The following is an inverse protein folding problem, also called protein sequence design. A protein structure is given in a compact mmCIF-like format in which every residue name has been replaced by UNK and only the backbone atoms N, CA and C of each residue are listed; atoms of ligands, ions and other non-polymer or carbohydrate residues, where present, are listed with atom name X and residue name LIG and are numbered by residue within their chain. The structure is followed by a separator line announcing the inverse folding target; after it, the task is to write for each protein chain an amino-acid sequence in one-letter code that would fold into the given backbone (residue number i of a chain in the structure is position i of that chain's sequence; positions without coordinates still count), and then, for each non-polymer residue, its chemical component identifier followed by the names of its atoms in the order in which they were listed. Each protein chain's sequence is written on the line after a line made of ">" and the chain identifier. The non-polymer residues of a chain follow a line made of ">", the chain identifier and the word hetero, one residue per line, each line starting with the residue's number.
data_IF_431248151709
#
_entry.id   IF_431248151709
#
_cell.length_a   1.000
_cell.length_b   1.000
_cell.length_c   1.000
_cell.angle_alpha   90.00
_cell.angle_beta   90.00
_cell.angle_gamma   90.00
#
_symmetry.space_group_name_H-M   'P 1'
#
loop_
_entity.id
_entity.type
_entity.pdbx_description
1 polymer ?
#
# COMPACT_ATOMS: atom_id res chain seq x y z
N UNK A 1 1.01 -1.76 70.83
CA UNK A 1 -0.28 -1.48 70.00
C UNK A 1 -0.11 -0.26 69.40
N UNK A 2 1.09 -0.03 68.19
CA UNK A 2 1.13 0.97 67.59
C UNK A 2 1.53 0.24 65.80
N UNK A 3 1.48 -1.24 65.89
CA UNK A 3 1.69 -1.72 64.73
C UNK A 3 0.29 -2.24 63.84
N UNK A 4 -0.99 -2.20 64.11
CA UNK A 4 -2.11 -3.24 63.58
C UNK A 4 -2.48 -1.82 63.21
N UNK A 5 -2.59 -0.42 63.58
CA UNK A 5 -2.93 1.13 62.83
C UNK A 5 -2.89 0.93 61.57
N UNK A 6 -1.49 1.01 60.94
CA UNK A 6 -0.98 1.19 59.96
C UNK A 6 -1.30 -0.06 58.78
N UNK A 7 -1.40 -1.42 59.22
CA UNK A 7 -1.88 -1.68 58.29
C UNK A 7 -2.96 -1.86 57.66
N UNK A 8 -4.27 -1.65 58.79
CA UNK A 8 -5.51 -1.04 58.50
C UNK A 8 -5.64 -0.20 57.51
N UNK A 9 -4.95 1.10 57.26
CA UNK A 9 -4.91 2.11 57.01
C UNK A 9 -4.63 2.05 55.65
N UNK A 10 -3.75 0.93 54.98
CA UNK A 10 -2.45 0.43 53.56
C UNK A 10 -3.65 -0.38 53.34
N UNK A 11 -4.12 -1.11 53.64
CA UNK A 11 -5.15 -2.02 52.93
C UNK A 11 -6.65 -1.67 52.47
N UNK A 12 -6.98 -0.52 53.24
CA UNK A 12 -8.30 0.12 52.75
C UNK A 12 -7.86 1.26 51.64
N UNK A 13 -6.58 2.12 51.66
CA UNK A 13 -5.92 2.66 50.61
C UNK A 13 -5.93 2.33 49.40
N UNK A 14 -5.70 0.80 49.08
CA UNK A 14 -5.53 0.03 48.24
C UNK A 14 -6.88 -0.97 47.67
N UNK A 15 -7.84 -1.11 48.59
CA UNK A 15 -8.82 -1.13 48.38
C UNK A 15 -9.92 0.12 47.78
N UNK A 16 -9.94 0.72 48.30
CA UNK A 16 -10.70 2.67 47.32
C UNK A 16 -9.64 2.40 45.92
N UNK A 17 -8.35 2.44 45.61
CA UNK A 17 -7.84 2.36 44.63
C UNK A 17 -8.13 1.47 43.36
N UNK A 18 -8.30 0.38 44.07
CA UNK A 18 -8.98 -0.74 43.14
C UNK A 18 -10.36 -0.74 42.57
N UNK A 19 -11.14 -0.18 43.54
CA UNK A 19 -12.40 0.62 43.30
C UNK A 19 -12.79 1.56 42.26
N UNK A 20 -12.21 2.01 42.31
CA UNK A 20 -11.47 3.93 41.75
C UNK A 20 -11.43 3.18 40.20
N UNK A 21 -9.95 2.61 39.87
CA UNK A 21 -10.00 1.64 38.95
C UNK A 21 -10.77 0.96 38.41
N UNK A 22 -11.91 0.03 38.94
CA UNK A 22 -12.98 -0.78 38.22
C UNK A 22 -14.36 0.39 37.70
N UNK A 23 -14.45 1.05 38.59
CA UNK A 23 -15.56 2.41 38.27
C UNK A 23 -14.83 2.88 36.92
N UNK A 24 -13.64 3.49 36.54
CA UNK A 24 -13.30 4.29 35.44
C UNK A 24 -13.17 3.45 34.51
N UNK A 25 -12.87 1.52 34.50
CA UNK A 25 -13.37 0.87 33.27
C UNK A 25 -14.54 0.70 32.50
N UNK A 26 -15.55 0.81 33.97
CA UNK A 26 -16.84 1.13 33.37
C UNK A 26 -17.56 1.80 32.96
N UNK A 27 -16.93 3.19 32.95
CA UNK A 27 -16.86 4.56 32.59
C UNK A 27 -17.18 4.20 31.25
N UNK A 28 -15.85 3.87 30.37
CA UNK A 28 -15.19 3.71 29.72
C UNK A 28 -15.68 2.96 28.56
N UNK A 29 -16.24 1.43 29.41
CA UNK A 29 -16.78 0.42 28.53
C UNK A 29 -18.02 0.83 28.28
N UNK A 30 -18.89 1.86 29.06
CA UNK A 30 -20.13 2.18 28.54
C UNK A 30 -20.24 3.45 27.37
N UNK A 31 -18.91 4.39 27.27
CA UNK A 31 -18.74 5.43 26.15
C UNK A 31 -18.49 4.36 24.84
N UNK A 32 -17.52 3.33 24.64
CA UNK A 32 -17.03 2.76 23.81
C UNK A 32 -18.13 2.54 23.39
N UNK A 33 -19.06 1.84 23.99
CA UNK A 33 -20.50 0.90 23.63
C UNK A 33 -21.87 1.88 22.87
N UNK A 34 -21.60 3.09 23.37
CA UNK A 34 -22.20 4.02 23.01
C UNK A 34 -22.24 4.99 21.28
N UNK A 35 -20.60 5.05 21.32
CA UNK A 35 -19.73 5.37 20.70
C UNK A 35 -19.32 4.37 19.53
N UNK A 36 -19.22 2.94 19.19
CA UNK A 36 -19.12 2.00 18.52
C UNK A 36 -18.50 2.34 17.20
N UNK A 37 -19.45 2.54 16.70
CA UNK A 37 -19.33 3.28 14.83
C UNK A 37 -18.62 4.74 14.92
N UNK A 38 -18.10 5.58 15.99
CA UNK A 38 -17.59 6.55 15.88
C UNK A 38 -15.68 5.82 16.04
N UNK A 39 -15.64 4.83 17.32
CA UNK A 39 -14.25 4.18 17.69
C UNK A 39 -13.70 3.15 16.52
N UNK A 40 -14.58 2.55 15.47
CA UNK A 40 -14.46 1.56 14.62
C UNK A 40 -13.90 2.68 13.35
N UNK A 41 -14.43 3.63 13.12
CA UNK A 41 -14.00 5.29 11.97
C UNK A 41 -12.49 5.50 12.68
N UNK A 42 -12.29 5.78 13.84
CA UNK A 42 -10.75 6.52 13.89
C UNK A 42 -10.15 5.19 14.31
N UNK A 43 -10.47 4.11 14.66
CA UNK A 43 -9.32 2.70 14.68
C UNK A 43 -9.25 2.27 12.94
N UNK A 44 -10.00 2.59 12.34
CA UNK A 44 -9.66 2.33 10.78
C UNK A 44 -8.70 3.61 10.52
N UNK A 45 -9.11 4.50 10.57
CA UNK A 45 -8.51 6.15 10.03
C UNK A 45 -6.69 5.51 10.57
N UNK A 46 -6.83 5.32 12.11
CA UNK A 46 -5.35 4.64 12.33
C UNK A 46 -4.61 3.79 11.96
N UNK A 47 -5.38 2.79 11.47
CA UNK A 47 -4.90 1.94 10.46
C UNK A 47 -4.54 2.21 9.18
N UNK A 48 -5.01 2.87 8.59
CA UNK A 48 -4.64 3.32 7.23
C UNK A 48 -4.01 4.40 7.65
N UNK A 49 -3.55 5.30 8.20
CA UNK A 49 -2.31 5.89 8.51
C UNK A 49 -1.05 5.27 8.79
N UNK A 50 -1.44 4.28 9.66
CA UNK A 50 -0.16 3.17 9.84
C UNK A 50 0.29 2.59 8.92
N UNK A 51 -0.68 2.02 8.01
CA UNK A 51 -0.17 0.96 6.91
C UNK A 51 0.44 2.66 5.72
N UNK A 52 -0.04 3.37 5.86
CA UNK A 52 0.92 4.94 4.74
C UNK A 52 2.05 5.24 5.62
N UNK A 53 2.36 5.05 6.41
CA UNK A 53 3.39 5.17 7.71
C UNK A 53 4.66 3.72 7.33
N UNK A 54 3.76 2.68 6.70
CA UNK A 54 4.60 1.84 6.66
C UNK A 54 5.30 1.08 5.33
N UNK A 55 4.45 1.66 4.45
CA UNK A 55 4.97 2.15 2.86
C UNK A 55 6.17 2.67 2.70
N UNK A 56 6.18 3.73 3.15
CA UNK A 56 7.14 4.88 3.26
C UNK A 56 8.73 4.08 3.21
N UNK A 57 8.80 2.72 4.12
CA UNK A 57 10.27 2.36 4.78
C UNK A 57 10.95 1.74 3.78
N UNK A 58 11.06 1.57 2.24
CA UNK A 58 11.78 0.97 1.50
C UNK A 58 12.89 2.02 0.70
N UNK A 59 12.53 3.15 0.56
CA UNK A 59 13.17 4.46 -0.09
C UNK A 59 13.99 5.33 1.52
N UNK A 60 13.14 4.84 2.56
CA UNK A 60 13.56 5.68 3.59
C UNK A 60 14.88 5.56 4.49
N UNK A 61 15.77 4.14 3.63
CA UNK A 61 17.48 4.19 4.24
C UNK A 61 18.20 5.32 3.70
N UNK A 62 18.05 5.55 2.50
CA UNK A 62 19.13 6.83 2.09
C UNK A 62 18.75 8.27 2.85
N UNK A 63 17.59 8.72 3.48
CA UNK A 63 17.55 9.98 3.70
C UNK A 63 17.71 10.04 4.99
N UNK A 64 18.08 8.78 5.84
CA UNK A 64 18.13 8.95 6.81
C UNK A 64 19.57 8.56 7.09
N UNK A 65 20.16 7.96 6.56
CA UNK A 65 22.16 7.62 6.46
C UNK A 65 22.99 8.78 6.08
N UNK A 66 21.86 9.43 6.22
CA UNK A 66 22.68 11.31 5.54
C UNK A 66 23.96 11.07 4.53
N UNK A 67 24.22 11.76 3.95
CA UNK A 67 24.97 12.64 3.42
C UNK A 67 26.28 11.91 3.02
N UNK A 68 26.63 10.82 3.82
CA UNK A 68 27.50 10.28 3.51
C UNK A 68 28.08 8.86 2.56
N UNK A 69 27.00 8.45 2.00
CA UNK A 69 26.88 7.51 0.95
C UNK A 69 27.42 7.87 -0.28
N UNK A 70 27.02 9.22 -0.98
CA UNK A 70 27.33 9.65 -1.52
C UNK A 70 29.16 10.41 -1.90
N UNK A 71 29.24 11.21 -1.08
CA UNK A 71 30.49 12.13 -0.01
C UNK A 71 31.66 11.39 -0.09
N UNK A 72 31.91 9.81 -0.56
CA UNK A 72 33.11 9.46 -1.16
C UNK A 72 33.03 8.94 -2.81
N UNK A 73 32.26 9.51 -3.75
CA UNK A 73 31.75 8.97 -5.24
C UNK A 73 32.51 10.25 -6.01
N UNK A 74 33.02 9.69 -6.84
CA UNK A 74 33.82 10.82 -7.86
C UNK A 74 33.22 10.96 -9.27
N UNK A 75 31.33 10.78 -8.58
CA UNK A 75 30.63 12.01 -9.32
C UNK A 75 30.61 12.81 -9.44
N UNK A 76 30.62 13.70 -10.91
CA UNK A 76 30.85 14.62 -11.10
C UNK A 76 29.77 15.90 -10.87
N UNK A 77 28.27 15.61 -10.31
CA UNK A 77 27.64 16.03 -9.70
C UNK A 77 27.29 16.26 -8.11
N UNK A 78 26.46 17.53 -7.84
CA UNK A 78 26.30 17.61 -6.47
C UNK A 78 25.55 16.89 -5.38
N UNK A 79 25.69 16.33 -4.54
CA UNK A 79 24.97 15.71 -3.63
C UNK A 79 23.59 15.97 -3.25
N UNK A 80 23.15 17.34 -3.90
CA UNK A 80 21.91 17.55 -3.78
C UNK A 80 20.72 17.09 -4.59
N UNK A 81 21.39 17.39 -5.90
CA UNK A 81 20.90 17.03 -7.16
C UNK A 81 20.58 15.54 -7.52
N UNK A 82 21.90 14.59 -7.31
CA UNK A 82 21.81 13.13 -6.40
C UNK A 82 20.51 12.76 -5.63
N UNK A 83 20.80 13.18 -4.43
CA UNK A 83 19.26 13.08 -3.49
C UNK A 83 18.36 13.43 -3.88
N UNK A 84 17.84 14.45 -5.07
CA UNK A 84 16.87 14.81 -5.32
C UNK A 84 16.05 14.06 -6.98
N UNK A 85 16.98 13.43 -7.46
CA UNK A 85 16.69 12.70 -8.69
C UNK A 85 16.17 11.18 -7.91
N UNK A 86 16.98 10.73 -7.21
CA UNK A 86 16.58 9.08 -5.92
C UNK A 86 15.16 9.70 -5.71
N UNK A 87 14.95 10.60 -4.93
CA UNK A 87 13.70 11.32 -4.64
C UNK A 87 12.84 11.30 -5.31
N UNK A 88 13.02 11.48 -6.99
CA UNK A 88 11.87 11.95 -7.39
C UNK A 88 11.58 10.25 -8.23
N UNK A 89 12.51 9.30 -8.53
CA UNK A 89 12.26 8.19 -8.76
C UNK A 89 11.68 7.24 -7.79
N UNK A 90 12.31 7.29 -6.55
CA UNK A 90 10.59 6.91 -5.58
C UNK A 90 10.13 7.19 -5.28
N UNK A 91 9.43 8.36 -5.34
CA UNK A 91 8.01 8.95 -5.61
C UNK A 91 7.17 8.44 -6.94
N UNK A 92 7.90 8.07 -8.01
CA UNK A 92 7.76 7.35 -9.04
C UNK A 92 7.14 5.84 -8.38
N UNK A 93 7.82 4.69 -8.02
CA UNK A 93 7.45 3.81 -7.17
C UNK A 93 6.82 3.55 -6.57
N UNK A 94 6.70 5.10 -5.52
CA UNK A 94 5.36 4.62 -4.85
C UNK A 94 4.26 5.04 -5.21
N UNK A 95 4.32 5.82 -6.40
CA UNK A 95 2.54 5.80 -7.16
C UNK A 95 2.32 4.73 -8.04
N UNK A 96 3.43 4.43 -8.40
CA UNK A 96 3.01 2.92 -8.67
C UNK A 96 3.19 1.46 -7.98
N UNK A 97 3.14 1.71 -6.88
CA UNK A 97 2.76 0.82 -5.44
C UNK A 97 1.41 1.17 -5.44
N UNK A 98 1.07 2.69 -5.03
CA UNK A 98 -0.07 2.83 -4.64
C UNK A 98 -1.28 3.08 -5.96
N UNK A 99 -0.79 3.18 -6.97
CA UNK A 99 -1.53 2.21 -8.23
C UNK A 99 -2.35 0.96 -8.28
N UNK A 100 -1.14 -0.12 -7.81
CA UNK A 100 -1.42 -1.07 -7.53
C UNK A 100 -2.21 -1.52 -6.62
N UNK A 101 -2.12 -1.35 -5.07
CA UNK A 101 -2.92 -1.36 -4.01
C UNK A 101 -4.10 -0.82 -4.20
N UNK A 102 -4.44 0.11 -5.08
CA UNK A 102 -6.40 0.79 -5.24
C UNK A 102 -6.65 -0.37 -6.54
N UNK A 103 -6.04 -0.56 -7.61
CA UNK A 103 -5.95 -1.26 -8.52
C UNK A 103 -7.62 -2.41 -8.16
N UNK A 104 -8.00 -2.99 -7.70
CA UNK A 104 -9.24 -3.83 -7.66
C UNK A 104 -10.49 -2.63 -7.14
N UNK A 105 -10.07 -1.69 -6.52
CA UNK A 105 -11.51 -0.99 -5.88
C UNK A 105 -11.44 0.32 -7.21
N UNK A 106 -10.93 0.50 -7.90
CA UNK A 106 -11.07 1.41 -9.02
C UNK A 106 -11.10 0.45 -10.78
N UNK A 107 -11.34 -0.25 -10.35
CA UNK A 107 -11.92 -1.65 -11.88
C UNK A 107 -12.87 -2.55 -11.03
N UNK A 108 -13.71 -2.87 -12.28
CA UNK A 108 -14.77 -3.63 -12.04
C UNK A 108 -15.07 -4.83 -12.85
N UNK A 109 -14.02 -6.06 -12.79
CA UNK A 109 -13.74 -7.29 -13.02
C UNK A 109 -13.82 -7.89 -11.91
N UNK A 110 -14.38 -9.42 -12.43
CA UNK A 110 -15.19 -10.40 -11.38
C UNK A 110 -13.98 -11.30 -10.53
N UNK A 111 -13.25 -11.02 -11.15
CA UNK A 111 -11.64 -12.11 -10.41
C UNK A 111 -10.27 -11.42 -11.10
N UNK A 112 -9.46 -11.22 -10.41
CA UNK A 112 -8.29 -10.39 -10.60
C UNK A 112 -7.25 -11.69 -10.06
N UNK A 113 -5.98 -11.54 -11.27
CA UNK A 113 -4.72 -12.19 -11.29
C UNK A 113 -3.67 -11.46 -11.27
N UNK A 114 -2.72 -11.63 -10.10
CA UNK A 114 -1.63 -10.61 -10.26
C UNK A 114 -0.23 -11.36 -10.38
N UNK A 115 0.51 -11.27 -11.20
CA UNK A 115 1.80 -11.50 -11.69
C UNK A 115 2.95 -10.15 -10.99
N UNK A 116 3.14 -9.70 -10.09
CA UNK A 116 3.77 -8.67 -9.74
C UNK A 116 5.58 -9.05 -9.28
N UNK A 117 6.69 -8.46 -9.71
CA UNK A 117 7.85 -8.08 -9.83
C UNK A 117 8.06 -7.32 -8.74
N UNK A 118 9.21 -7.22 -7.52
CA UNK A 118 9.31 -6.63 -6.50
C UNK A 118 9.30 -5.10 -7.02
N UNK A 119 9.11 -3.71 -6.94
CA UNK A 119 9.30 -2.63 -7.01
C UNK A 119 10.36 -2.04 -5.88
N UNK A 120 11.51 -2.00 -6.51
CA UNK A 120 12.97 -1.38 -6.28
C UNK A 120 13.61 -1.22 -7.38
N UNK A 121 14.79 -0.05 -6.73
CA UNK A 121 16.20 -0.26 -7.82
C UNK A 121 17.26 0.26 -6.79
N UNK A 122 18.56 0.14 -7.95
CA UNK A 122 19.64 0.43 -6.85
C UNK A 122 20.06 1.62 -7.36
N UNK A 123 19.95 2.72 -6.27
CA UNK A 123 20.27 3.83 -6.14
C UNK A 123 21.30 4.41 -7.15
N UNK A 124 22.36 3.37 -6.83
CA UNK A 124 23.97 3.81 -7.61
C UNK A 124 23.96 3.34 -9.01
N UNK A 125 23.06 2.58 -9.49
CA UNK A 125 22.72 2.25 -10.72
C UNK A 125 22.18 3.35 -11.82
N UNK A 126 20.93 3.68 -10.68
CA UNK A 126 19.91 4.96 -11.57
C UNK A 126 20.88 6.09 -11.45
N UNK A 127 21.76 6.74 -10.41
CA UNK A 127 22.67 7.95 -10.81
C UNK A 127 23.66 7.66 -11.36
N UNK A 128 24.25 6.88 -11.78
CA UNK A 128 25.21 6.26 -12.75
C UNK A 128 24.63 5.99 -14.23
N UNK A 129 23.59 5.42 -14.56
CA UNK A 129 22.61 5.77 -15.68
C UNK A 129 22.41 7.24 -16.02
N UNK A 130 22.02 8.07 -15.35
CA UNK A 130 21.59 9.44 -15.44
C UNK A 130 22.95 10.41 -16.17
N UNK A 131 24.07 9.88 -15.20
CA UNK A 131 25.02 10.69 -15.62
C UNK A 131 25.97 10.19 -16.98
N UNK A 132 25.71 9.11 -16.96
CA UNK A 132 26.62 8.34 -18.63
C UNK A 132 25.26 8.89 -19.46
N UNK A 133 23.85 8.99 -19.49
CA UNK A 133 22.97 9.37 -20.62
C UNK A 133 23.47 10.91 -20.39
N UNK A 134 23.74 11.67 -19.73
CA UNK A 134 24.02 13.17 -19.83
C UNK A 134 25.24 13.85 -20.01
N UNK A 135 26.34 12.57 -20.04
CA UNK A 135 27.65 12.77 -20.43
C UNK A 135 28.73 13.32 -19.28
N UNK A 136 28.34 13.41 -18.13
CA UNK A 136 28.92 13.95 -16.59
C UNK A 136 28.34 15.17 -16.05
N UNK A 137 28.06 15.92 -15.82
CA UNK A 137 27.67 16.74 -14.95
C UNK A 137 26.09 17.24 -15.37
N UNK A 138 25.14 17.30 -14.41
CA UNK A 138 23.40 17.66 -14.51
C UNK A 138 22.79 18.12 -13.20
N UNK A 139 22.31 18.46 -13.65
CA UNK A 139 21.30 19.34 -12.44
C UNK A 139 19.85 18.40 -12.53
N UNK A 140 18.93 18.01 -11.16
CA UNK A 140 17.92 17.70 -11.12
C UNK A 140 16.65 18.43 -12.42
N UNK A 141 17.17 19.50 -12.36
CA UNK A 141 16.20 20.22 -13.26
C UNK A 141 16.35 20.07 -15.03
N UNK A 142 17.33 19.33 -15.20
CA UNK A 142 17.71 18.92 -16.21
C UNK A 142 17.50 17.38 -16.85
N UNK A 143 16.88 16.55 -15.37
CA UNK A 143 17.16 15.04 -15.80
C UNK A 143 15.53 14.47 -15.34
N UNK A 144 14.91 15.35 -15.33
CA UNK A 144 13.43 14.94 -14.89
C UNK A 144 12.49 13.84 -15.90
N UNK A 145 13.37 14.42 -17.21
CA UNK A 145 12.94 13.68 -18.60
C UNK A 145 13.87 11.98 -18.67
N UNK A 146 14.73 12.12 -18.31
CA UNK A 146 15.47 10.96 -18.20
C UNK A 146 15.01 10.08 -17.02
N UNK A 147 14.39 10.56 -16.18
CA UNK A 147 14.35 9.83 -14.53
C UNK A 147 12.76 9.07 -14.86
N UNK A 148 11.54 9.95 -15.73
CA UNK A 148 10.66 9.20 -16.22
C UNK A 148 11.49 8.25 -17.34
N UNK A 149 11.84 8.25 -18.13
CA UNK A 149 12.53 7.54 -19.29
C UNK A 149 12.96 6.29 -18.97
N UNK A 150 13.73 6.49 -17.26
CA UNK A 150 13.93 4.85 -17.29
C UNK A 150 13.06 4.22 -16.38
N UNK A 151 12.46 5.15 -15.49
CA UNK A 151 11.15 4.43 -15.24
C UNK A 151 10.46 3.59 -15.92
N UNK A 152 9.96 4.24 -16.92
CA UNK A 152 8.78 3.86 -17.99
C UNK A 152 9.72 2.51 -18.58
N UNK A 153 11.09 2.49 -18.37
CA UNK A 153 11.59 1.29 -19.38
C UNK A 153 12.19 0.09 -18.16
N UNK A 154 12.31 0.54 -17.03
CA UNK A 154 12.14 -0.46 -16.16
C UNK A 154 10.50 -1.60 -15.51
N UNK A 155 9.87 -0.34 -15.40
CA UNK A 155 8.40 -0.72 -14.99
C UNK A 155 8.11 -1.12 -16.05
N UNK A 156 7.06 -2.10 -15.97
CA UNK A 156 6.22 -2.86 -17.59
C UNK A 156 5.16 -3.22 -16.78
N UNK A 157 4.27 -2.49 -16.91
CA UNK A 157 2.81 -2.93 -16.37
C UNK A 157 2.29 -3.44 -17.70
N UNK A 158 1.30 -4.30 -17.45
CA UNK A 158 0.62 -4.93 -18.46
C UNK A 158 -0.98 -5.34 -17.59
N UNK A 159 -1.87 -5.66 -18.54
CA UNK A 159 -3.26 -6.08 -17.89
C UNK A 159 -3.68 -6.83 -19.27
N UNK A 160 -4.16 -8.21 -18.65
CA UNK A 160 -4.63 -8.79 -19.61
C UNK A 160 -6.14 -9.20 -19.10
N UNK A 161 -7.36 -9.44 -20.28
CA UNK A 161 -8.62 -9.07 -19.83
C UNK A 161 -9.42 -10.74 -20.57
N UNK A 162 -9.18 -11.68 -20.10
CA UNK A 162 -10.04 -12.98 -20.18
C UNK A 162 -11.63 -12.51 -19.71
N UNK A 163 -12.68 -13.64 -21.07
CA UNK A 163 -13.65 -12.63 -20.40
C UNK A 163 -14.03 -14.90 -21.05
N UNK A 164 -15.05 -15.06 -20.08
CA UNK A 164 -15.54 -16.73 -19.92
C UNK A 164 -17.22 -16.19 -19.94
N UNK A 165 -17.43 -17.62 -20.20
CA UNK A 165 -19.29 -17.51 -20.60
C UNK A 165 -19.56 -18.45 -18.91
N UNK A 166 -19.64 -17.92 -18.28
CA UNK A 166 -20.58 -18.78 -17.31
C UNK A 166 -21.73 -18.65 -16.80
N UNK A 167 -22.55 -19.38 -16.07
CA UNK A 167 -24.18 -20.18 -16.19
C UNK A 167 -24.17 -19.44 -14.78
N UNK A 168 -25.68 -18.98 -14.74
CA UNK A 168 -26.60 -18.53 -13.21
C UNK A 168 -27.75 -19.22 -13.11
N UNK A 169 -28.05 -20.46 -12.25
CA UNK A 169 -29.47 -20.25 -12.63
C UNK A 169 -30.20 -19.52 -11.58
N UNK A 170 -31.28 -19.51 -12.44
CA UNK A 170 -32.55 -18.69 -12.32
C UNK A 170 -34.03 -18.92 -12.02
N UNK A 171 -34.65 -19.09 -11.41
CA UNK A 171 -36.19 -19.11 -10.61
C UNK A 171 -36.84 -17.88 -11.22
N UNK A 172 -38.52 -18.63 -11.75
CA UNK A 172 -39.49 -18.23 -11.95
C UNK A 172 -40.50 -18.71 -11.60
N UNK A 173 -41.15 -18.06 -10.49
CA UNK A 173 -42.56 -18.66 -9.94
C UNK A 173 -44.04 -18.28 -10.37
N UNK A 174 -44.39 -19.20 -10.86
CA UNK A 174 -46.15 -18.47 -11.45
C UNK A 174 -47.02 -19.24 -10.48
N UNK A 175 -48.01 -18.57 -10.89
CA UNK A 175 -49.62 -19.47 -10.44
C UNK A 175 -50.62 -19.33 -11.32
N UNK A 176 -50.66 -20.73 -11.51
CA UNK A 176 -51.43 -21.80 -12.54
C UNK A 176 -53.71 -20.98 -12.24
N UNK A 177 -54.48 -20.74 -13.20
CA UNK A 177 -56.18 -20.33 -13.08
C UNK A 177 -56.15 -21.38 -11.81
N UNK A 178 -55.38 -22.28 -11.52
CA UNK A 178 -56.46 -22.93 -10.17
C UNK A 178 -55.97 -22.50 -8.34
N UNK A 179 -54.78 -21.71 -8.90
CA UNK A 179 -54.22 -21.15 -7.83
C UNK A 179 -53.28 -21.95 -7.36
N UNK A 180 -52.61 -22.63 -7.75
CA UNK A 180 -51.10 -23.66 -7.72
C UNK A 180 -49.65 -23.10 -8.34
N UNK A 181 -49.05 -22.73 -7.33
CA UNK A 181 -47.77 -22.26 -7.33
C UNK A 181 -46.95 -23.31 -8.30
N UNK A 182 -46.84 -22.53 -9.51
CA UNK A 182 -45.24 -24.01 -10.04
C UNK A 182 -43.55 -22.91 -10.05
N UNK A 183 -42.74 -23.72 -9.89
CA UNK A 183 -41.60 -23.01 -10.04
C UNK A 183 -40.83 -23.42 -11.35
N UNK A 184 -40.27 -22.88 -11.96
CA UNK A 184 -39.39 -23.24 -13.35
C UNK A 184 -38.01 -22.91 -12.88
N UNK A 185 -36.95 -23.25 -13.10
CA UNK A 185 -35.38 -23.36 -13.01
C UNK A 185 -34.93 -23.86 -13.75
N UNK A 186 -33.83 -22.42 -15.07
CA UNK A 186 -33.19 -22.63 -15.91
C UNK A 186 -31.74 -21.90 -15.86
N UNK A 187 -31.11 -21.89 -16.83
CA UNK A 187 -29.69 -21.53 -16.63
C UNK A 187 -29.35 -20.27 -17.69
N UNK A 188 -28.90 -19.55 -17.18
CA UNK A 188 -29.00 -18.07 -18.14
C UNK A 188 -27.37 -17.75 -18.19
N UNK A 189 -27.09 -18.02 -19.28
CA UNK A 189 -25.50 -17.22 -19.65
C UNK A 189 -25.45 -15.83 -18.97
N UNK A 190 -24.15 -15.40 -18.68
CA UNK A 190 -23.21 -14.15 -18.92
C UNK A 190 -21.90 -14.66 -18.66
N UNK A 191 -21.55 -13.05 -18.78
CA UNK A 191 -20.26 -12.57 -18.94
C UNK A 191 -19.34 -12.67 -17.80
N UNK A 192 -17.84 -13.21 -17.52
CA UNK A 192 -17.49 -13.10 -16.14
C UNK A 192 -16.06 -12.74 -16.90
N UNK A 193 -15.58 -11.96 -16.12
CA UNK A 193 -14.33 -11.53 -16.73
C UNK A 193 -13.18 -11.36 -15.53
N UNK A 194 -12.08 -11.89 -16.17
CA UNK A 194 -10.78 -12.23 -15.18
C UNK A 194 -9.61 -10.76 -15.74
N UNK A 195 -8.85 -10.55 -15.15
CA UNK A 195 -8.29 -9.40 -15.41
C UNK A 195 -6.93 -10.03 -14.73
N UNK A 196 -5.95 -10.38 -15.65
CA UNK A 196 -4.35 -10.33 -14.68
C UNK A 196 -3.47 -9.46 -15.01
N UNK A 197 -3.42 -8.47 -14.11
CA UNK A 197 -2.42 -7.57 -14.00
C UNK A 197 -0.95 -7.82 -13.63
N UNK A 198 -0.08 -7.54 -14.70
CA UNK A 198 1.49 -8.14 -14.63
C UNK A 198 2.61 -6.94 -14.29
N UNK A 199 3.32 -7.11 -13.74
CA UNK A 199 4.36 -6.04 -13.39
C UNK A 199 5.90 -6.93 -13.86
N UNK A 200 6.64 -6.30 -14.39
CA UNK A 200 7.74 -6.76 -15.28
C UNK A 200 8.84 -5.66 -14.65
N UNK A 201 9.70 -6.45 -13.59
CA UNK A 201 11.08 -5.01 -13.23
C UNK A 201 12.21 -5.64 -14.28
N UNK A 202 12.21 -4.79 -14.85
CA UNK A 202 13.93 -5.20 -15.82
C UNK A 202 14.95 -4.17 -15.47
N UNK A 203 15.43 -4.91 -13.99
CA UNK A 203 16.58 -3.76 -13.71
C UNK A 203 17.33 -2.71 -13.88
N UNK A 204 17.30 -1.35 -13.72
CA UNK A 204 18.04 -0.70 -14.24
C UNK A 204 19.72 -0.94 -15.02
N UNK A 205 20.39 -1.61 -14.23
CA UNK A 205 21.39 -2.14 -14.80
C UNK A 205 21.73 -2.82 -16.37
N UNK A 206 20.46 -3.25 -16.68
CA UNK A 206 20.27 -3.87 -18.18
C UNK A 206 19.80 -2.62 -19.38
N UNK A 207 19.23 -1.45 -18.46
CA UNK A 207 18.19 -0.59 -19.17
C UNK A 207 19.36 0.35 -20.28
N UNK A 208 20.52 1.03 -19.78
CA UNK A 208 21.55 1.91 -20.59
C UNK A 208 21.67 0.93 -21.64
N UNK A 209 22.03 -0.13 -21.86
CA UNK A 209 22.68 -1.21 -23.02
C UNK A 209 21.27 -0.90 -23.95
N UNK A 210 20.20 -0.65 -23.69
CA UNK A 210 19.02 -0.94 -24.63
C UNK A 210 19.00 0.55 -25.17
N UNK A 211 19.11 1.66 -24.26
CA UNK A 211 19.40 3.32 -25.18
C UNK A 211 19.94 3.00 -25.54
N UNK A 212 21.44 2.62 -25.69
CA UNK A 212 22.80 3.37 -26.35
C UNK A 212 22.90 2.04 -27.64
N UNK A 213 22.37 1.97 -27.86
CA UNK A 213 22.33 0.58 -29.16
C UNK A 213 21.36 0.56 -29.88
#
# INVERSE_FOLDING_TARGET
>A
GKTGASAAKTTQKTAKSAKKAAENTKKSAGFLRRHWKGALIVLALLLIAAFFLSVVSSCSVMVQGGVSVFGASTYPVEDADMLAAEAQYCALEEELQGYLDTYESTHDYDEYHYELDDIEHDPYVLISAITALHGGEWTIGEVGGTIQMLFDKQYILTEDVEVETRYRTETDTWTDAEGNTHTDTYEVPYDYYICTVKLENFNLSHVPVYIMS
#
